data_IF_002168619397
#
_entry.id   IF_002168619397
#
_cell.length_a   1.000
_cell.length_b   1.000
_cell.length_c   1.000
_cell.angle_alpha   90.00
_cell.angle_beta   90.00
_cell.angle_gamma   90.00
#
_symmetry.space_group_name_H-M   'P 1'
#
loop_
_entity.id
_entity.type
_entity.pdbx_description
1 polymer ?
#
# COMPACT_ATOMS: atom_id res chain seq x y z
N UNK A 1 -23.73 15.58 10.72
CA UNK A 1 -23.43 17.06 10.88
C UNK A 1 -22.34 17.34 9.90
N UNK A 2 -21.55 16.21 9.26
CA UNK A 2 -20.46 16.70 8.22
C UNK A 2 -21.66 16.83 6.66
N UNK A 3 -23.01 16.32 6.77
CA UNK A 3 -23.71 16.62 5.85
C UNK A 3 -24.62 18.26 5.71
N UNK A 4 -23.73 18.93 6.49
CA UNK A 4 -24.08 20.60 6.25
C UNK A 4 -23.17 21.18 5.73
N UNK A 5 -22.04 21.13 5.78
CA UNK A 5 -20.66 21.52 4.67
C UNK A 5 -21.54 21.53 3.20
N UNK A 6 -20.63 22.83 2.96
CA UNK A 6 -21.35 23.27 1.47
C UNK A 6 -20.30 22.52 0.76
N UNK A 7 -19.26 22.64 1.05
CA UNK A 7 -17.43 22.14 0.74
C UNK A 7 -17.82 20.62 0.29
N UNK A 8 -18.44 19.89 1.27
CA UNK A 8 -19.05 18.28 1.16
C UNK A 8 -19.74 17.87 0.04
N UNK A 9 -21.03 18.81 -0.04
CA UNK A 9 -21.48 18.96 -1.63
C UNK A 9 -21.05 18.97 -2.96
N UNK A 10 -20.01 20.09 -3.03
CA UNK A 10 -19.73 20.47 -3.68
C UNK A 10 -18.42 19.71 -4.29
N UNK A 11 -17.56 19.25 -3.23
CA UNK A 11 -16.74 17.86 -3.93
C UNK A 11 -17.42 16.77 -4.30
N UNK A 12 -18.71 16.16 -3.84
CA UNK A 12 -19.15 15.25 -3.94
C UNK A 12 -19.96 15.17 -5.17
N UNK A 13 -20.67 16.69 -5.76
CA UNK A 13 -21.01 16.80 -6.97
C UNK A 13 -20.12 17.17 -7.90
N UNK A 14 -18.96 17.41 -7.92
CA UNK A 14 -17.89 17.52 -8.69
C UNK A 14 -17.31 15.86 -9.05
N UNK A 15 -16.84 15.21 -7.71
CA UNK A 15 -16.76 13.40 -8.28
C UNK A 15 -17.67 12.49 -9.08
N UNK A 16 -18.92 13.03 -8.63
CA UNK A 16 -19.99 12.42 -9.09
C UNK A 16 -20.29 12.69 -11.16
N UNK A 17 -20.28 13.95 -11.32
CA UNK A 17 -19.76 14.22 -12.74
C UNK A 17 -19.01 13.62 -13.47
N UNK A 18 -17.52 14.53 -12.43
CA UNK A 18 -16.09 13.68 -13.46
C UNK A 18 -15.95 12.73 -13.41
N UNK A 19 -16.66 11.13 -13.03
CA UNK A 19 -17.06 10.09 -12.65
C UNK A 19 -18.28 9.57 -13.67
N UNK A 20 -19.53 10.06 -14.34
CA UNK A 20 -20.13 9.93 -15.28
C UNK A 20 -19.04 10.19 -16.50
N UNK A 21 -18.55 11.45 -16.29
CA UNK A 21 -18.11 11.62 -17.92
C UNK A 21 -16.68 10.80 -18.08
N UNK A 22 -16.55 10.33 -17.32
CA UNK A 22 -15.51 9.47 -17.45
C UNK A 22 -15.72 7.93 -17.40
N UNK A 23 -16.77 7.50 -17.07
CA UNK A 23 -17.37 6.32 -17.69
C UNK A 23 -17.55 6.67 -18.94
N UNK A 24 -18.06 7.58 -19.56
CA UNK A 24 -19.00 7.63 -20.73
C UNK A 24 -17.97 7.72 -21.95
N UNK A 25 -16.64 8.08 -21.46
CA UNK A 25 -15.39 7.88 -22.26
C UNK A 25 -14.68 6.42 -22.21
N UNK A 26 -14.64 6.17 -21.39
CA UNK A 26 -14.43 4.98 -21.67
C UNK A 26 -14.87 3.78 -21.83
N UNK A 27 -16.38 3.73 -21.96
CA UNK A 27 -17.32 3.16 -22.88
C UNK A 27 -17.04 3.65 -24.03
N UNK A 28 -16.62 4.66 -25.09
CA UNK A 28 -16.19 5.44 -26.27
C UNK A 28 -14.73 4.71 -26.43
N UNK A 29 -13.85 4.46 -25.56
CA UNK A 29 -12.28 3.98 -25.81
C UNK A 29 -11.56 4.89 -25.46
N UNK A 30 -12.58 5.82 -25.06
CA UNK A 30 -11.30 7.74 -25.80
C UNK A 30 -10.69 8.15 -24.83
N UNK A 31 -10.35 6.76 -23.20
CA UNK A 31 -9.57 7.53 -22.24
C UNK A 31 -9.08 6.03 -21.55
N UNK A 32 -8.28 6.41 -20.80
CA UNK A 32 -7.33 5.43 -19.87
C UNK A 32 -8.05 5.11 -18.60
N UNK A 33 -8.42 3.99 -18.65
CA UNK A 33 -9.64 3.39 -17.20
C UNK A 33 -8.68 4.31 -15.60
N UNK A 34 -8.13 4.76 -15.68
CA UNK A 34 -7.15 5.29 -14.36
C UNK A 34 -7.73 6.22 -13.74
N UNK A 35 -8.25 7.36 -14.58
CA UNK A 35 -9.60 8.06 -14.23
C UNK A 35 -10.48 7.74 -13.03
N UNK A 36 -10.95 6.44 -13.59
CA UNK A 36 -12.34 6.21 -13.15
C UNK A 36 -11.82 4.96 -11.86
N UNK A 37 -10.94 4.57 -11.78
CA UNK A 37 -9.90 3.96 -10.63
C UNK A 37 -9.63 4.84 -9.45
N UNK A 38 -8.99 6.04 -10.31
CA UNK A 38 -9.08 7.27 -8.85
C UNK A 38 -10.38 7.70 -8.31
N UNK A 39 -11.26 8.06 -9.26
CA UNK A 39 -12.29 8.79 -8.35
C UNK A 39 -13.26 7.32 -7.71
N UNK A 40 -13.36 6.51 -8.01
CA UNK A 40 -13.85 5.24 -7.57
C UNK A 40 -13.21 5.27 -6.14
N UNK A 41 -11.99 5.42 -6.05
CA UNK A 41 -11.00 4.94 -4.71
C UNK A 41 -11.22 6.57 -3.53
N UNK A 42 -11.15 7.84 -4.60
CA UNK A 42 -12.10 8.89 -3.49
C UNK A 42 -13.45 8.68 -2.70
N UNK A 43 -13.86 7.94 -4.29
CA UNK A 43 -15.31 7.97 -3.15
C UNK A 43 -15.37 6.95 -2.13
N UNK A 44 -14.96 5.89 -2.38
CA UNK A 44 -14.86 4.75 -0.80
C UNK A 44 -13.80 5.27 0.20
N UNK A 45 -13.11 6.03 0.20
CA UNK A 45 -11.80 6.36 1.39
C UNK A 45 -12.47 8.02 1.75
N UNK A 46 -13.31 8.59 1.39
CA UNK A 46 -13.81 10.29 1.92
C UNK A 46 -15.10 10.36 1.40
N UNK A 47 -16.04 9.48 0.95
CA UNK A 47 -16.88 9.95 1.15
C UNK A 47 -18.46 8.65 1.85
N UNK A 48 -17.64 7.37 2.07
CA UNK A 48 -18.46 6.09 2.67
C UNK A 48 -18.34 6.18 4.14
N UNK A 49 -17.28 6.23 4.01
CA UNK A 49 -16.92 6.45 5.63
C UNK A 49 -17.95 7.49 6.55
N UNK A 50 -17.82 8.67 6.37
CA UNK A 50 -18.80 9.11 7.04
C UNK A 50 -20.74 8.73 7.36
N UNK A 51 -20.90 7.87 6.29
CA UNK A 51 -22.18 7.33 6.47
C UNK A 51 -22.01 5.75 6.82
N UNK A 52 -21.17 5.16 7.48
CA UNK A 52 -20.96 4.14 8.15
C UNK A 52 -20.62 4.59 9.61
N UNK A 53 -19.76 5.60 10.09
CA UNK A 53 -18.95 5.40 11.25
C UNK A 53 -20.09 7.56 11.41
N UNK A 54 -21.01 7.85 11.50
CA UNK A 54 -21.46 9.22 11.87
C UNK A 54 -20.80 9.81 13.07
N UNK A 55 -21.19 8.95 14.30
CA UNK A 55 -20.38 9.04 15.40
C UNK A 55 -18.95 9.22 15.90
N UNK A 56 -17.92 9.06 14.64
CA UNK A 56 -16.55 10.02 14.92
C UNK A 56 -16.46 11.02 14.18
N UNK A 57 -17.77 11.53 13.23
CA UNK A 57 -17.62 12.58 12.71
C UNK A 57 -18.23 13.57 13.72
N UNK A 58 -19.00 13.55 14.81
CA UNK A 58 -19.73 14.09 15.37
C UNK A 58 -18.65 15.07 16.53
N UNK A 59 -17.24 14.49 16.95
CA UNK A 59 -16.57 15.19 18.00
C UNK A 59 -15.45 16.54 17.34
N UNK A 60 -15.61 16.24 15.86
CA UNK A 60 -14.80 16.94 14.63
C UNK A 60 -15.02 18.72 14.95
N UNK A 61 -14.31 19.56 14.81
CA UNK A 61 -14.77 21.14 14.43
C UNK A 61 -15.32 21.09 13.04
N UNK A 62 -16.32 21.09 12.42
CA UNK A 62 -16.90 21.78 11.22
C UNK A 62 -15.88 22.26 10.29
N UNK A 63 -15.43 23.23 10.65
CA UNK A 63 -14.65 24.18 10.03
C UNK A 63 -13.30 22.80 9.72
N UNK A 64 -12.78 22.10 10.28
CA UNK A 64 -11.43 21.59 9.83
C UNK A 64 -12.22 20.35 8.55
N UNK A 65 -13.51 19.86 8.79
CA UNK A 65 -14.04 19.02 8.00
C UNK A 65 -14.05 20.16 6.68
N UNK A 66 -15.00 20.90 6.72
CA UNK A 66 -14.97 21.77 5.51
C UNK A 66 -13.65 22.00 5.01
N UNK A 67 -12.72 22.52 5.35
CA UNK A 67 -10.46 22.36 4.88
C UNK A 67 -10.65 21.21 4.40
N UNK A 68 -10.86 20.20 4.82
CA UNK A 68 -10.48 18.97 4.86
C UNK A 68 -10.92 18.03 3.20
N UNK A 69 -12.62 18.51 2.97
CA UNK A 69 -13.34 18.65 1.93
C UNK A 69 -13.07 19.88 0.73
N UNK A 70 -12.76 20.88 1.00
CA UNK A 70 -11.86 21.54 0.06
C UNK A 70 -10.53 21.45 -0.31
N UNK A 71 -9.67 20.75 0.29
CA UNK A 71 -8.46 19.56 0.09
C UNK A 71 -9.25 18.87 -0.93
N UNK A 72 -10.00 17.62 -0.62
CA UNK A 72 -10.60 16.71 -1.63
C UNK A 72 -11.24 17.55 -3.05
N UNK A 73 -11.92 18.50 -3.02
CA UNK A 73 -12.01 19.27 -4.29
C UNK A 73 -10.95 19.90 -5.07
N UNK A 74 -9.73 20.67 -4.83
CA UNK A 74 -8.58 20.32 -5.08
C UNK A 74 -7.67 20.16 -5.79
N UNK A 75 -8.24 18.65 -4.92
CA UNK A 75 -7.33 17.40 -5.68
C UNK A 75 -8.01 17.44 -6.69
N UNK A 76 -9.64 16.34 -6.69
CA UNK A 76 -10.12 16.45 -8.14
C UNK A 76 -9.90 17.33 -9.02
N UNK A 77 -10.04 18.73 -9.13
CA UNK A 77 -9.97 19.57 -10.17
C UNK A 77 -8.61 19.26 -10.88
N UNK A 78 -7.43 19.56 -9.89
CA UNK A 78 -6.25 19.17 -10.53
C UNK A 78 -5.60 18.18 -10.71
N UNK A 79 -6.46 17.01 -10.63
CA UNK A 79 -6.47 15.41 -11.06
C UNK A 79 -6.60 15.74 -12.57
N UNK A 80 -8.05 16.62 -12.36
CA UNK A 80 -8.41 16.28 -13.82
C UNK A 80 -8.14 17.52 -14.50
N UNK A 81 -7.31 18.47 -14.22
CA UNK A 81 -6.41 19.17 -15.25
C UNK A 81 -4.84 18.52 -15.66
N UNK A 82 -4.17 18.18 -14.33
CA UNK A 82 -3.01 17.48 -14.79
C UNK A 82 -2.88 16.16 -15.90
N UNK A 83 -3.96 15.60 -15.17
CA UNK A 83 -3.88 14.13 -15.86
C UNK A 83 -4.30 14.31 -17.79
N UNK A 84 -4.89 14.91 -18.15
CA UNK A 84 -4.61 15.20 -19.74
C UNK A 84 -3.31 15.74 -20.10
N UNK A 85 -2.62 16.40 -19.40
CA UNK A 85 -1.04 17.36 -19.90
C UNK A 85 -0.18 15.78 -19.38
N UNK A 86 -0.04 15.41 -18.13
CA UNK A 86 0.65 13.63 -18.05
C UNK A 86 0.19 12.84 -19.05
N UNK A 87 -0.87 12.45 -19.39
CA UNK A 87 -0.93 11.37 -20.31
C UNK A 87 -0.45 11.61 -21.60
N UNK A 88 -0.98 12.95 -22.04
CA UNK A 88 -0.04 13.25 -23.52
C UNK A 88 1.26 13.85 -23.01
N UNK A 89 2.31 13.62 -22.35
CA UNK A 89 3.57 14.03 -21.61
C UNK A 89 4.08 12.41 -21.99
N UNK A 90 3.46 11.47 -21.41
CA UNK A 90 3.75 10.28 -21.09
C UNK A 90 3.54 9.84 -22.70
N UNK A 91 2.74 9.34 -23.14
CA UNK A 91 2.30 9.17 -24.81
C UNK A 91 3.15 10.06 -25.64
N UNK A 92 3.39 11.11 -25.46
CA UNK A 92 4.11 11.84 -26.22
C UNK A 92 5.74 11.77 -26.27
N UNK A 93 6.04 11.29 -25.17
CA UNK A 93 7.44 10.20 -25.02
C UNK A 93 7.02 8.88 -26.12
N UNK A 94 7.09 9.24 -27.03
CA UNK A 94 6.63 7.85 -28.76
C UNK A 94 8.39 7.29 -28.05
N UNK A 95 7.91 6.11 -27.55
CA UNK A 95 8.74 4.83 -27.70
C UNK A 95 10.77 5.48 -27.27
N UNK A 96 10.76 5.73 -26.29
CA UNK A 96 11.95 5.95 -25.67
C UNK A 96 12.19 4.14 -25.94
N UNK A 97 13.15 3.33 -26.32
CA UNK A 97 13.56 2.60 -26.29
C UNK A 97 13.39 1.23 -24.74
N UNK A 98 13.23 1.86 -24.14
CA UNK A 98 13.08 0.89 -22.70
C UNK A 98 11.72 0.18 -22.78
N UNK A 99 11.01 1.05 -22.89
CA UNK A 99 9.54 0.27 -23.17
C UNK A 99 9.04 -0.70 -24.49
N UNK A 100 9.51 -0.35 -25.15
CA UNK A 100 9.98 -0.88 -26.65
C UNK A 100 10.77 -2.33 -26.35
N UNK A 101 11.75 -2.26 -25.32
CA UNK A 101 12.37 -3.16 -25.17
C UNK A 101 11.92 -3.76 -24.24
N UNK A 102 10.98 -3.58 -23.28
CA UNK A 102 10.76 -4.26 -22.34
C UNK A 102 9.60 -5.06 -22.75
N UNK A 103 8.85 -4.51 -23.91
CA UNK A 103 7.83 -5.57 -25.07
C UNK A 103 8.75 -6.59 -25.07
N UNK A 104 10.01 -6.92 -25.65
CA UNK A 104 10.66 -7.69 -26.43
C UNK A 104 11.13 -8.53 -25.19
N UNK A 105 11.61 -8.17 -24.18
CA UNK A 105 12.36 -9.41 -22.89
C UNK A 105 11.49 -10.32 -22.83
N UNK A 106 11.36 -11.15 -22.99
CA UNK A 106 10.49 -12.53 -22.11
C UNK A 106 10.31 -12.46 -20.33
N UNK A 107 9.46 -13.19 -20.21
CA UNK A 107 8.70 -12.94 -19.08
C UNK A 107 9.88 -13.52 -17.76
N UNK A 108 10.84 -14.71 -18.76
CA UNK A 108 11.86 -15.32 -18.05
C UNK A 108 13.09 -14.10 -17.45
N UNK A 109 13.16 -13.11 -18.56
CA UNK A 109 14.30 -12.20 -18.61
C UNK A 109 14.32 -11.07 -17.11
N UNK A 110 12.74 -10.97 -17.26
CA UNK A 110 11.86 -10.21 -16.59
C UNK A 110 12.52 -10.71 -14.82
N UNK A 111 12.16 -12.16 -14.86
CA UNK A 111 11.99 -12.57 -13.02
C UNK A 111 13.82 -13.19 -13.19
N UNK A 112 14.79 -13.11 -13.90
CA UNK A 112 16.04 -13.03 -14.20
C UNK A 112 16.47 -11.41 -13.25
N UNK A 113 16.53 -10.60 -14.03
CA UNK A 113 16.72 -9.25 -13.45
C UNK A 113 15.73 -9.04 -11.97
N UNK A 114 14.65 -9.11 -11.75
CA UNK A 114 13.65 -9.02 -10.63
C UNK A 114 14.58 -9.65 -9.81
N UNK A 115 14.66 -10.80 -10.06
CA UNK A 115 15.65 -12.32 -9.09
C UNK A 115 17.20 -11.91 -8.81
N UNK A 116 17.74 -10.42 -9.17
CA UNK A 116 18.88 -10.30 -9.02
C UNK A 116 19.08 -9.34 -8.10
N UNK A 117 17.80 -8.09 -8.52
CA UNK A 117 18.16 -7.23 -7.75
C UNK A 117 17.26 -7.58 -6.02
N UNK A 118 16.52 -8.91 -6.25
CA UNK A 118 15.98 -9.40 -5.27
C UNK A 118 17.00 -10.02 -4.29
N UNK A 119 17.59 -10.31 -4.82
CA UNK A 119 19.05 -11.56 -4.41
C UNK A 119 19.75 -10.24 -3.50
N UNK A 120 20.40 -9.39 -4.80
CA UNK A 120 21.06 -8.34 -3.79
C UNK A 120 20.76 -7.54 -2.46
N UNK A 121 19.51 -7.25 -2.68
CA UNK A 121 18.56 -6.36 -1.50
C UNK A 121 18.75 -7.41 -0.35
N UNK A 122 18.18 -8.55 -0.33
CA UNK A 122 18.37 -9.69 0.33
C UNK A 122 19.58 -10.16 0.94
N UNK A 123 20.52 -10.10 0.34
CA UNK A 123 21.86 -10.19 0.68
C UNK A 123 22.41 -8.61 1.44
N UNK A 124 21.85 -7.94 1.26
CA UNK A 124 22.29 -6.32 1.69
C UNK A 124 21.66 -6.42 3.57
N UNK A 125 20.57 -7.13 3.14
CA UNK A 125 19.66 -6.60 4.03
C UNK A 125 20.07 -7.92 5.15
N UNK A 126 20.55 -9.30 4.92
CA UNK A 126 21.33 -9.62 5.79
C UNK A 126 22.28 -9.54 6.28
N UNK A 127 23.36 -8.84 5.70
CA UNK A 127 24.64 -8.30 6.20
C UNK A 127 24.27 -6.99 7.49
N UNK A 128 23.13 -6.53 7.07
CA UNK A 128 22.91 -5.32 7.87
C UNK A 128 22.04 -6.19 9.26
N UNK A 129 21.53 -7.40 9.38
CA UNK A 129 21.65 -7.83 10.56
C UNK A 129 22.44 -8.68 11.06
N UNK A 130 23.61 -8.05 10.72
CA UNK A 130 25.12 -8.98 11.04
C UNK A 130 25.06 -10.50 10.52
N UNK A 131 24.94 -10.69 9.95
CA UNK A 131 24.77 -12.22 9.17
C UNK A 131 23.52 -13.09 9.55
N UNK A 132 22.01 -12.61 10.32
CA UNK A 132 21.28 -13.57 11.33
C UNK A 132 20.45 -13.44 10.15
N UNK A 133 20.66 -14.89 9.23
CA UNK A 133 19.71 -15.40 8.29
C UNK A 133 17.85 -15.45 9.05
N UNK A 134 18.10 -15.82 10.15
CA UNK A 134 17.02 -16.09 11.09
C UNK A 134 16.64 -15.15 11.14
N UNK A 135 16.40 -14.29 11.56
CA UNK A 135 15.83 -12.92 12.29
C UNK A 135 15.82 -12.26 10.87
N UNK A 136 16.68 -11.93 9.79
CA UNK A 136 15.97 -11.02 8.80
C UNK A 136 15.23 -12.03 7.88
N UNK A 137 15.08 -13.31 8.25
CA UNK A 137 13.02 -13.88 7.30
C UNK A 137 12.30 -13.78 8.16
N UNK A 138 12.25 -14.54 9.57
CA UNK A 138 11.76 -14.12 11.01
C UNK A 138 11.69 -13.71 11.52
N UNK A 139 11.50 -11.65 11.47
CA UNK A 139 11.45 -10.41 12.25
C UNK A 139 10.88 -10.90 13.63
N UNK A 140 11.29 -11.71 14.53
CA UNK A 140 10.21 -12.44 16.08
C UNK A 140 9.91 -11.33 16.72
N UNK A 141 10.36 -10.35 16.66
CA UNK A 141 10.48 -8.67 17.82
C UNK A 141 9.28 -7.83 17.10
N UNK A 142 8.94 -7.74 15.80
CA UNK A 142 7.64 -7.15 15.80
C UNK A 142 8.39 -5.85 15.16
N UNK A 143 7.71 -4.63 15.17
CA UNK A 143 7.81 -3.46 15.10
C UNK A 143 9.00 -2.52 15.37
N UNK A 144 9.09 -3.15 16.92
CA UNK A 144 9.99 -2.92 17.93
C UNK A 144 11.79 -3.75 17.60
N UNK A 145 11.43 -4.62 16.77
CA UNK A 145 12.70 -5.45 16.56
C UNK A 145 13.38 -4.98 15.54
N UNK A 146 14.86 -5.22 15.43
CA UNK A 146 15.92 -5.14 14.32
C UNK A 146 14.79 -5.78 13.00
N UNK A 147 14.68 -5.02 11.87
CA UNK A 147 14.54 -5.54 10.76
C UNK A 147 15.22 -5.28 9.80
N UNK A 148 15.25 -6.18 8.71
CA UNK A 148 16.18 -5.47 7.34
C UNK A 148 16.35 -4.51 6.81
N UNK A 149 15.43 -3.77 6.95
CA UNK A 149 15.13 -2.04 6.62
C UNK A 149 14.75 -1.54 7.51
N UNK A 150 14.57 -1.72 8.56
CA UNK A 150 14.00 -0.98 9.80
C UNK A 150 14.96 0.31 9.71
N UNK A 151 14.41 1.56 9.98
CA UNK A 151 14.46 2.60 10.24
C UNK A 151 14.29 3.30 11.58
N UNK A 152 14.97 4.42 12.42
CA UNK A 152 14.48 5.29 13.40
C UNK A 152 13.17 6.16 12.43
N UNK A 153 12.17 6.56 13.51
CA UNK A 153 11.38 7.10 13.18
C UNK A 153 11.81 8.89 12.51
N UNK A 154 13.04 9.30 12.90
CA UNK A 154 13.70 10.44 12.45
C UNK A 154 15.13 9.80 12.85
N UNK A 155 15.43 9.59 10.96
CA UNK A 155 16.97 9.39 10.47
C UNK A 155 17.24 10.73 9.79
N UNK A 156 17.58 11.42 10.24
CA UNK A 156 18.20 13.18 9.19
C UNK A 156 19.47 13.05 8.44
N UNK A 157 20.12 11.48 8.14
CA UNK A 157 21.48 11.17 7.21
C UNK A 157 20.81 10.72 6.06
N UNK A 158 21.81 10.44 4.67
CA UNK A 158 21.87 10.08 3.55
C UNK A 158 21.86 8.56 3.91
N UNK A 159 21.78 7.94 5.13
CA UNK A 159 22.31 6.77 5.42
C UNK A 159 20.54 6.36 5.51
N UNK A 160 19.97 7.07 6.33
CA UNK A 160 18.15 6.85 6.23
C UNK A 160 17.63 6.71 5.02
N UNK A 161 17.83 7.55 3.91
CA UNK A 161 17.32 7.75 2.59
C UNK A 161 17.56 6.63 2.02
N UNK A 162 18.65 5.88 1.80
CA UNK A 162 19.10 4.87 0.89
C UNK A 162 18.60 3.62 1.59
N UNK A 163 18.44 3.32 3.54
CA UNK A 163 17.66 2.09 3.65
C UNK A 163 16.13 2.15 3.32
N UNK A 164 15.43 3.60 3.73
CA UNK A 164 14.00 3.80 3.32
C UNK A 164 13.23 3.27 1.44
N UNK A 165 14.37 3.84 0.69
CA UNK A 165 14.83 3.33 -0.61
C UNK A 165 14.81 2.29 -1.17
N UNK A 166 15.74 1.34 -0.38
CA UNK A 166 15.66 -0.14 -0.58
C UNK A 166 14.44 -0.93 0.08
N UNK A 167 14.13 -0.41 1.48
CA UNK A 167 12.72 -1.16 2.17
C UNK A 167 11.67 -0.94 0.78
N UNK A 168 11.87 0.20 0.34
CA UNK A 168 10.49 0.20 -0.86
C UNK A 168 10.83 -0.53 -2.01
N UNK A 169 12.12 -0.50 -2.76
CA UNK A 169 11.99 -1.31 -3.67
C UNK A 169 12.43 -2.68 -3.57
N UNK A 170 12.52 -3.32 -2.29
CA UNK A 170 12.19 -4.88 -2.05
C UNK A 170 10.88 -4.78 -1.79
N UNK A 171 10.14 -4.59 -1.97
CA UNK A 171 8.72 -4.44 -1.22
C UNK A 171 8.38 -4.65 -3.03
N UNK A 172 8.22 -3.20 -3.44
CA UNK A 172 7.90 -2.97 -4.92
C UNK A 172 7.99 -4.51 -6.02
N UNK A 173 9.97 -4.98 -5.68
CA UNK A 173 10.37 -5.98 -6.21
C UNK A 173 9.48 -7.82 -5.65
N UNK A 174 9.51 -7.63 -4.19
CA UNK A 174 8.95 -9.05 -3.91
C UNK A 174 7.35 -9.08 -4.66
N UNK A 175 6.37 -7.83 -4.35
CA UNK A 175 4.95 -8.11 -5.00
C UNK A 175 4.91 -8.33 -6.87
N UNK A 176 6.17 -7.97 -7.25
CA UNK A 176 6.48 -8.08 -8.61
C UNK A 176 6.57 -9.72 -9.02
N UNK A 177 7.59 -10.06 -8.10
CA UNK A 177 7.47 -11.83 -7.92
C UNK A 177 6.63 -12.19 -7.89
N UNK A 178 5.41 -12.12 -6.91
CA UNK A 178 4.23 -12.57 -6.86
C UNK A 178 3.33 -12.66 -8.37
N UNK A 179 3.52 -11.72 -8.87
CA UNK A 179 2.58 -11.40 -9.87
C UNK A 179 3.63 -12.07 -11.23
N UNK A 180 4.75 -11.97 -11.27
CA UNK A 180 5.74 -13.28 -12.42
C UNK A 180 5.16 -14.44 -12.34
N UNK A 181 4.79 -15.54 -11.06
CA UNK A 181 4.26 -16.22 -10.66
C UNK A 181 3.60 -16.53 -11.79
N UNK A 182 2.63 -15.98 -12.14
CA UNK A 182 0.79 -16.63 -13.60
C UNK A 182 1.89 -16.39 -14.93
N UNK A 183 2.90 -15.18 -14.94
CA UNK A 183 3.36 -14.49 -16.26
C UNK A 183 4.43 -16.08 -16.86
N UNK A 184 5.33 -16.69 -16.28
CA UNK A 184 6.02 -17.35 -16.60
C UNK A 184 5.47 -18.66 -17.55
N UNK A 185 5.87 -18.82 -18.68
CA UNK A 185 6.01 -19.92 -19.35
C UNK A 185 5.90 -21.47 -19.36
N UNK A 186 7.22 -21.35 -18.28
CA UNK A 186 7.84 -22.70 -17.90
C UNK A 186 7.48 -22.80 -16.43
N UNK A 187 7.26 -24.37 -16.01
CA UNK A 187 7.50 -24.78 -14.56
C UNK A 187 8.26 -24.53 -13.93
N UNK A 188 9.84 -24.61 -14.40
CA UNK A 188 10.57 -23.72 -13.24
C UNK A 188 10.75 -22.88 -12.93
N UNK A 189 10.67 -21.57 -13.73
CA UNK A 189 10.93 -20.44 -13.97
C UNK A 189 9.62 -20.16 -12.89
N UNK A 190 8.09 -20.43 -13.06
CA UNK A 190 7.36 -20.59 -11.90
C UNK A 190 7.54 -20.64 -10.37
N UNK A 191 8.15 -22.01 -10.40
CA UNK A 191 8.41 -22.41 -9.08
C UNK A 191 9.93 -21.61 -8.15
N UNK A 192 10.65 -21.13 -9.47
CA UNK A 192 11.86 -20.26 -8.86
C UNK A 192 10.90 -18.93 -8.62
N UNK A 193 9.68 -18.31 -8.91
CA UNK A 193 9.25 -17.19 -8.68
C UNK A 193 8.30 -17.46 -7.53
N UNK A 194 7.97 -18.09 -7.42
CA UNK A 194 7.18 -18.64 -6.45
C UNK A 194 7.95 -19.23 -5.02
N UNK A 195 9.01 -19.82 -5.00
CA UNK A 195 9.53 -19.41 -3.86
C UNK A 195 10.31 -18.85 -3.28
N UNK A 196 11.17 -17.68 -4.29
CA UNK A 196 11.45 -16.07 -3.84
C UNK A 196 10.34 -15.66 -3.25
N UNK A 197 9.32 -15.81 -3.89
CA UNK A 197 7.99 -15.13 -3.10
C UNK A 197 7.82 -15.88 -1.80
N UNK A 198 7.66 -16.75 -1.46
CA UNK A 198 7.35 -17.35 -0.18
C UNK A 198 8.48 -17.51 0.40
N UNK A 199 9.55 -17.65 0.09
CA UNK A 199 10.94 -16.73 0.82
C UNK A 199 10.32 -15.39 2.26
N UNK A 200 10.25 -14.92 1.05
CA UNK A 200 10.04 -12.91 1.90
C UNK A 200 8.78 -13.38 2.50
N UNK A 201 7.66 -14.35 1.92
CA UNK A 201 6.42 -13.44 3.21
C UNK A 201 6.22 -13.85 4.62
N UNK A 202 7.17 -14.73 5.47
CA UNK A 202 7.85 -14.51 6.54
C UNK A 202 7.91 -12.79 7.10
N UNK A 203 8.89 -12.46 6.41
CA UNK A 203 9.59 -11.02 6.78
C UNK A 203 8.73 -10.27 6.81
N UNK A 204 7.83 -9.94 5.50
CA UNK A 204 6.47 -9.45 5.82
C UNK A 204 5.41 -9.65 6.85
N UNK A 205 4.96 -10.63 7.07
CA UNK A 205 4.09 -11.30 7.79
C UNK A 205 4.40 -10.76 9.09
N UNK A 206 5.76 -11.52 10.02
CA UNK A 206 6.51 -10.83 11.41
C UNK A 206 6.71 -9.25 11.71
N UNK A 207 7.43 -8.80 10.40
CA UNK A 207 7.24 -7.48 10.64
C UNK A 207 6.54 -6.77 11.23
N UNK A 208 5.27 -6.78 12.01
CA UNK A 208 4.02 -6.05 12.50
C UNK A 208 3.56 -5.01 11.64
N UNK A 209 3.82 -4.95 10.67
CA UNK A 209 3.02 -4.13 9.55
C UNK A 209 2.58 -4.60 8.44
N UNK A 210 0.75 -4.56 8.82
CA UNK A 210 -0.16 -5.34 7.98
C UNK A 210 -0.14 -4.30 6.67
N UNK A 211 -0.02 -3.08 6.16
CA UNK A 211 0.15 -2.54 5.05
C UNK A 211 1.45 -2.80 4.39
N UNK A 212 2.26 -3.59 5.13
CA UNK A 212 3.48 -3.82 4.14
C UNK A 212 3.27 -5.21 3.58
N UNK A 213 2.68 -5.99 4.31
CA UNK A 213 2.34 -7.20 3.93
C UNK A 213 1.31 -7.39 2.93
N UNK A 214 0.31 -6.19 3.22
CA UNK A 214 -1.11 -5.92 2.01
C UNK A 214 -0.27 -5.73 0.86
N UNK A 215 0.98 -4.63 0.86
CA UNK A 215 1.47 -4.68 -0.52
C UNK A 215 2.13 -5.38 -1.20
N UNK A 216 3.06 -6.39 -0.39
CA UNK A 216 3.92 -7.23 -1.01
C UNK A 216 2.59 -8.19 -1.54
N UNK A 217 1.51 -8.44 -0.67
CA UNK A 217 0.94 -9.67 -1.46
C UNK A 217 -0.34 -9.71 -1.94
N UNK A 218 -1.16 -8.06 -1.86
CA UNK A 218 -2.13 -7.93 -2.89
C UNK A 218 -2.01 -8.03 -4.26
N UNK A 219 -1.24 -7.51 -5.38
CA UNK A 219 -0.40 -7.69 -6.25
C UNK A 219 -0.92 -9.44 -6.71
N UNK A 220 0.28 -10.35 -5.82
CA UNK A 220 -0.29 -11.79 -5.97
C UNK A 220 -1.40 -12.26 -6.37
N UNK A 221 -2.30 -11.67 -5.15
CA UNK A 221 -3.93 -11.88 -4.98
C UNK A 221 -4.81 -11.30 -6.29
N UNK A 222 -4.46 -10.17 -6.55
CA UNK A 222 -5.48 -9.47 -7.96
C UNK A 222 -4.77 -10.00 -8.93
N UNK A 223 -3.58 -10.49 -9.19
CA UNK A 223 -2.99 -11.24 -10.10
C UNK A 223 -3.99 -12.56 -10.34
N UNK A 224 -4.21 -13.45 -9.41
CA UNK A 224 -4.83 -14.77 -8.97
C UNK A 224 -6.19 -14.62 -9.40
N UNK A 225 -6.62 -13.65 -9.03
CA UNK A 225 -8.42 -12.93 -9.26
C UNK A 225 -8.05 -13.02 -10.90
N UNK A 226 -7.90 -12.18 -11.68
CA UNK A 226 -7.83 -11.90 -13.16
C UNK A 226 -7.49 -12.68 -14.13
N UNK A 227 -6.22 -13.57 -13.58
CA UNK A 227 -5.55 -14.26 -14.44
C UNK A 227 -5.00 -15.84 -14.61
N UNK A 228 -5.67 -16.20 -13.05
CA UNK A 228 -6.21 -18.06 -12.77
C UNK A 228 -6.79 -18.93 -13.30
N UNK A 229 -6.21 -20.13 -13.64
CA UNK A 229 -6.93 -20.45 -14.08
C UNK A 229 -8.56 -21.62 -14.21
N UNK A 230 -8.68 -20.81 -12.66
CA UNK A 230 -9.79 -21.68 -12.48
C UNK A 230 -11.20 -20.81 -12.75
N UNK A 231 -12.26 -21.62 -12.21
CA UNK A 231 -13.84 -20.63 -13.03
C UNK A 231 -13.85 -20.16 -11.51
N UNK A 232 -14.38 -18.71 -12.36
CA UNK A 232 -14.58 -17.45 -11.21
C UNK A 232 -15.13 -17.88 -9.85
N UNK A 233 -15.85 -18.73 -9.45
CA UNK A 233 -16.86 -19.19 -8.13
C UNK A 233 -15.53 -20.04 -7.62
N UNK A 234 -14.64 -20.57 -8.34
CA UNK A 234 -13.32 -21.34 -7.48
C UNK A 234 -12.27 -20.14 -6.61
N UNK A 235 -12.29 -19.08 -7.35
CA UNK A 235 -11.45 -18.13 -7.29
C UNK A 235 -11.99 -17.37 -6.14
N UNK A 236 -12.90 -16.97 -6.05
CA UNK A 236 -13.77 -15.99 -5.02
C UNK A 236 -14.18 -17.12 -3.74
N UNK A 237 -14.40 -18.51 -3.80
CA UNK A 237 -13.92 -19.27 -2.63
C UNK A 237 -12.67 -18.96 -2.18
N UNK A 238 -11.31 -19.50 -3.34
CA UNK A 238 -9.90 -19.76 -2.73
C UNK A 238 -9.72 -17.88 -1.69
N UNK A 239 -10.22 -16.65 -2.08
CA UNK A 239 -10.07 -15.65 -2.41
C UNK A 239 -10.81 -15.02 -0.63
N UNK A 240 -12.08 -16.08 -0.96
CA UNK A 240 -12.60 -15.91 1.16
C UNK A 240 -11.79 -16.67 1.92
N UNK A 241 -11.39 -17.56 2.16
CA UNK A 241 -10.31 -18.34 2.65
C UNK A 241 -9.16 -17.70 2.88
N UNK A 242 -8.82 -17.39 1.49
CA UNK A 242 -7.16 -16.38 1.76
C UNK A 242 -7.69 -15.12 2.46
N UNK A 243 -8.91 -14.38 2.65
CA UNK A 243 -8.79 -13.06 3.27
C UNK A 243 -9.36 -14.04 4.50
N UNK A 244 -10.01 -15.00 5.02
CA UNK A 244 -10.45 -15.37 6.57
C UNK A 244 -8.93 -15.38 7.15
N UNK A 245 -7.99 -15.96 6.33
CA UNK A 245 -6.79 -16.68 6.96
C UNK A 245 -6.27 -15.37 6.97
N UNK A 246 -5.64 -14.11 6.20
CA UNK A 246 -5.19 -12.90 6.42
C UNK A 246 -6.35 -12.36 7.18
N UNK A 247 -7.26 -12.20 8.08
CA UNK A 247 -7.86 -11.41 9.26
C UNK A 247 -7.35 -12.15 10.36
N UNK A 248 -7.38 -13.70 10.42
CA UNK A 248 -6.77 -14.22 11.62
C UNK A 248 -5.04 -14.13 11.71
N UNK A 249 -4.78 -13.91 10.57
CA UNK A 249 -2.87 -13.85 10.22
C UNK A 249 -2.59 -12.20 11.20
N UNK A 250 -3.46 -11.06 10.84
CA UNK A 250 -3.41 -10.14 11.16
C UNK A 250 -3.70 -10.01 12.75
N UNK A 251 -4.80 -10.60 13.14
CA UNK A 251 -5.01 -10.48 14.38
C UNK A 251 -4.16 -11.02 15.37
N UNK A 252 -3.28 -12.17 15.23
CA UNK A 252 -2.23 -12.94 15.59
C UNK A 252 -1.49 -11.48 15.67
N UNK A 253 -0.89 -11.19 14.55
CA UNK A 253 0.05 -9.89 14.40
C UNK A 253 -0.03 -9.07 14.95
N UNK A 254 -1.46 -8.77 15.54
CA UNK A 254 -1.70 -7.27 16.30
C UNK A 254 -1.60 -7.73 17.38
N UNK A 255 -1.97 -8.87 18.11
CA UNK A 255 -1.68 -9.11 19.28
C UNK A 255 0.18 -9.74 19.40
N UNK A 256 0.80 -9.64 18.64
CA UNK A 256 2.55 -9.91 18.84
C UNK A 256 2.80 -8.53 18.64
N UNK A 257 2.19 -7.14 17.77
CA UNK A 257 2.99 -5.52 17.73
C UNK A 257 2.74 -5.48 19.05
N UNK A 258 2.65 -5.43 19.74
CA UNK A 258 2.41 -4.44 21.09
C UNK A 258 3.73 -5.33 22.14
N UNK A 259 3.83 -6.39 22.25
CA UNK A 259 4.69 -7.32 23.36
C UNK A 259 5.75 -8.40 22.98
N UNK A 260 5.71 -8.89 20.98
CA UNK A 260 6.69 -9.59 20.99
C UNK A 260 6.76 -10.89 21.36
N UNK A 261 7.56 -11.98 20.29
CA UNK A 261 7.42 -13.15 20.52
C UNK A 261 7.79 -14.19 21.67
N UNK A 262 8.81 -12.93 22.56
CA UNK A 262 9.56 -13.73 23.48
C UNK A 262 8.79 -13.65 25.07
N UNK A 263 7.61 -12.21 25.05
CA UNK A 263 7.17 -12.54 26.26
C UNK A 263 5.82 -13.49 26.32
N UNK A 264 5.69 -13.63 24.88
CA UNK A 264 3.81 -14.47 24.48
C UNK A 264 4.71 -16.02 24.62
N UNK A 265 5.73 -16.36 24.21
CA UNK A 265 6.18 -17.81 24.66
C UNK A 265 6.40 -18.43 26.29
N UNK A 266 6.86 -16.93 26.63
CA UNK A 266 6.59 -17.32 28.26
C UNK A 266 4.81 -17.04 29.01
N UNK A 267 4.05 -17.06 28.21
CA UNK A 267 2.82 -16.46 29.04
C UNK A 267 2.26 -17.93 28.79
N UNK A 268 1.63 -17.98 30.31
CA UNK A 268 0.96 -19.32 30.03
C UNK A 268 -0.41 -19.69 29.87
N UNK A 269 -1.16 -18.67 29.09
CA UNK A 269 -2.09 -18.33 28.41
C UNK A 269 -1.88 -17.79 27.27
N UNK A 270 -1.42 -18.08 25.82
CA UNK A 270 -1.45 -17.12 24.70
C UNK A 270 -2.47 -16.76 24.06
N UNK A 271 -3.58 -17.33 24.69
CA UNK A 271 -5.31 -17.17 23.97
C UNK A 271 -5.89 -16.03 24.37
N UNK A 272 -5.77 -15.78 25.93
CA UNK A 272 -6.38 -14.82 26.63
C UNK A 272 -6.02 -13.20 25.92
N UNK A 273 -4.82 -13.19 25.51
CA UNK A 273 -4.46 -12.04 24.82
C UNK A 273 -4.79 -11.52 23.63
N UNK A 274 -5.16 -12.56 22.76
CA UNK A 274 -5.53 -13.01 21.21
C UNK A 274 -7.45 -12.08 21.37
N UNK A 275 -7.83 -12.38 22.47
CA UNK A 275 -9.65 -12.12 22.67
C UNK A 275 -9.77 -10.73 22.90
N UNK A 276 -8.75 -9.96 23.69
CA UNK A 276 -8.98 -8.51 24.03
C UNK A 276 -9.10 -8.13 22.18
N UNK A 277 -10.33 -7.45 21.58
CA UNK A 277 -10.68 -6.80 20.52
C UNK A 277 -10.17 -5.43 20.81
N UNK A 278 -9.23 -4.89 20.62
CA UNK A 278 -8.43 -3.64 20.86
C UNK A 278 -9.49 -3.42 19.09
N UNK A 279 -10.22 -2.72 19.27
CA UNK A 279 -10.92 -1.90 18.56
C UNK A 279 -9.97 -1.18 17.40
N UNK A 280 -10.11 -1.44 16.44
CA UNK A 280 -8.46 -1.39 15.14
C UNK A 280 -9.32 0.36 14.88
N UNK A 281 -9.31 1.33 15.64
CA UNK A 281 -9.29 2.19 15.25
C UNK A 281 -8.26 3.24 14.59
N UNK A 282 -7.88 2.47 13.77
CA UNK A 282 -7.08 3.92 12.56
C UNK A 282 -8.04 4.79 12.27
N UNK A 283 -7.25 5.92 12.45
CA UNK A 283 -8.17 6.99 11.64
C UNK A 283 -8.50 7.04 10.56
N UNK A 284 -9.91 7.52 10.18
CA UNK A 284 -10.44 7.28 8.63
C UNK A 284 -9.69 8.56 7.98
N UNK A 285 -9.76 8.20 6.51
CA UNK A 285 -8.75 9.10 5.88
C UNK A 285 -9.23 10.62 5.90
N UNK A 286 -10.43 11.18 6.08
CA UNK A 286 -10.86 12.12 6.26
C UNK A 286 -10.74 12.65 7.67
N UNK A 287 -10.42 11.65 8.66
CA UNK A 287 -10.28 12.33 10.05
C UNK A 287 -8.87 12.63 9.77
N UNK A 288 -7.75 11.98 9.29
CA UNK A 288 -6.50 12.06 9.18
C UNK A 288 -5.95 13.07 8.68
N UNK A 289 -6.90 13.77 7.07
CA UNK A 289 -6.84 15.20 7.28
C UNK A 289 -7.38 16.37 7.72
N UNK A 290 -8.03 16.09 8.61
CA UNK A 290 -8.60 17.00 9.36
C UNK A 290 -7.56 16.64 10.96
N UNK A 291 -7.16 16.17 11.41
CA UNK A 291 -5.73 16.34 12.41
C UNK A 291 -4.87 16.80 11.92
N UNK A 292 -4.48 16.45 10.19
CA UNK A 292 -3.18 16.99 10.33
C UNK A 292 -3.09 18.54 9.72
N UNK A 293 -4.19 18.99 9.36
CA UNK A 293 -4.64 20.42 9.74
C UNK A 293 -4.93 20.77 10.81
N UNK A 294 -5.33 20.38 11.95
CA UNK A 294 -5.32 20.88 13.18
C UNK A 294 -3.92 20.90 13.76
N UNK A 295 -3.25 20.21 13.11
CA UNK A 295 -1.72 20.50 13.83
C UNK A 295 -0.52 21.18 12.88
N UNK A 296 -1.15 21.50 11.61
CA UNK A 296 -0.59 22.48 11.06
C UNK A 296 -0.99 23.89 11.51
N UNK A 297 -2.05 23.92 11.32
CA UNK A 297 -2.52 25.12 12.57
C UNK A 297 -1.96 25.37 13.94
N UNK A 298 -1.60 24.34 14.64
CA UNK A 298 -0.97 24.55 15.85
C UNK A 298 0.48 25.10 15.91
N UNK A 299 0.84 25.23 14.78
CA UNK A 299 2.30 26.22 14.30
C UNK A 299 3.45 25.18 14.82
N UNK A 300 3.46 24.48 15.58
CA UNK A 300 4.60 23.44 15.80
C UNK A 300 5.33 22.75 14.89
N UNK A 301 4.88 22.80 13.44
CA UNK A 301 5.70 22.72 12.30
C UNK A 301 5.16 23.32 10.92
N UNK A 302 6.26 23.80 10.27
CA UNK A 302 5.88 24.19 8.70
C UNK A 302 5.93 23.10 8.06
N UNK A 303 4.97 23.34 6.74
CA UNK A 303 4.57 22.18 5.86
C UNK A 303 5.67 22.13 5.09
N UNK A 304 6.90 21.04 5.12
CA UNK A 304 7.90 21.03 3.99
C UNK A 304 7.25 20.12 2.67
N UNK A 305 7.07 20.99 1.79
CA UNK A 305 6.47 20.52 0.74
C UNK A 305 7.65 20.01 -0.14
N UNK A 306 8.00 18.39 -0.07
CA UNK A 306 8.81 17.83 -0.66
C UNK A 306 10.81 18.82 -0.36
N UNK A 307 11.29 19.77 0.43
CA UNK A 307 11.97 20.19 0.41
C UNK A 307 12.75 19.41 1.47
N UNK A 308 12.07 19.13 2.34
CA UNK A 308 13.11 18.21 3.29
C UNK A 308 13.55 16.62 2.85
N UNK A 309 12.96 16.41 1.72
CA UNK A 309 13.04 15.33 1.14
C UNK A 309 14.56 15.59 -0.19
N UNK A 310 14.68 16.38 -0.25
CA UNK A 310 15.91 16.77 -0.98
C UNK A 310 16.89 17.17 -0.11
N UNK A 311 16.73 17.85 0.86
CA UNK A 311 17.94 18.47 1.86
C UNK A 311 18.52 17.24 2.82
N UNK A 312 17.79 16.59 2.72
CA UNK A 312 17.64 15.08 3.56
C UNK A 312 18.96 14.92 2.62
N UNK A 313 19.41 14.48 1.59
CA UNK A 313 20.51 14.28 0.41
C UNK A 313 22.02 14.41 0.69
#
# INVERSE_FOLDING_TARGET
MVTNELTFYLAAAVLLILTVESCVKLLRRDSVGIAVAVYVTVFAWYFVDPFLNPEEYGCLPPFLLGQSYGQVLLFLVGFRVALPAATRWILSRRNTGVLAAMQRLTPEQILIAAGTIWILLFAIGIARMGGDVIGAVFPVDGRAGVTMWGRGAVESSATGFLIASAAYVFSAVTAFLGVLVFFQRTRFWRRVAGAMFAITLPYFFFQGARSAFLAAILPFIITYLLYGRHRLVIRFVILAVAFICLDQGFRFVTAFRNTGFRELLAAKNPYELVDESLPQVGLNMIEELCFVNAYLDSGDTSPAYGARYLNEL
#
